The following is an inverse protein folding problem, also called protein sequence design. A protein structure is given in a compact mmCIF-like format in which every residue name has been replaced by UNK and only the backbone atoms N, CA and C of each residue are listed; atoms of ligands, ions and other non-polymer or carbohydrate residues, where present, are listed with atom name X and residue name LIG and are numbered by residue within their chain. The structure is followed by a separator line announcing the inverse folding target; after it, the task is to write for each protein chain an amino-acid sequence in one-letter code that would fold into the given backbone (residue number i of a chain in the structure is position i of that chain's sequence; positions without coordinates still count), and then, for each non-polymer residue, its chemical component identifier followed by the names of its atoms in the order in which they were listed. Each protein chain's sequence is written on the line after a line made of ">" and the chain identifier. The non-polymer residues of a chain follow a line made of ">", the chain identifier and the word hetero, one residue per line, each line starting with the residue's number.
data_IF_276047521273
#
_entry.id   IF_276047521273
#
_cell.length_a   1.000
_cell.length_b   1.000
_cell.length_c   1.000
_cell.angle_alpha   90.00
_cell.angle_beta   90.00
_cell.angle_gamma   90.00
#
_symmetry.space_group_name_H-M   'P 1'
#
loop_
_entity.id
_entity.type
_entity.pdbx_description
1 polymer ?
#
# COMPACT_ATOMS: atom_id res chain seq x y z
N UNK A 1 -6.76 -2.78 -14.94
CA UNK A 1 -6.89 -4.32 -14.86
C UNK A 1 -7.64 -5.31 -13.46
N UNK A 2 -8.28 -5.40 -13.63
CA UNK A 2 -9.14 -6.71 -12.61
C UNK A 2 -9.10 -7.91 -12.86
N UNK A 3 -8.10 -9.10 -11.82
CA UNK A 3 -8.29 -10.47 -12.46
C UNK A 3 -9.07 -10.50 -10.75
N UNK A 4 -9.69 -11.17 -10.87
CA UNK A 4 -10.53 -11.61 -9.37
C UNK A 4 -9.81 -13.34 -9.58
N UNK A 5 -9.64 -13.43 -8.21
CA UNK A 5 -9.42 -14.82 -7.47
C UNK A 5 -10.10 -15.48 -6.37
N UNK A 6 -10.71 -16.72 -6.97
CA UNK A 6 -11.62 -16.98 -5.70
C UNK A 6 -11.51 -18.25 -4.88
N UNK A 7 -11.03 -18.77 -3.82
CA UNK A 7 -11.09 -20.00 -3.38
C UNK A 7 -11.92 -20.33 -2.02
N UNK A 8 -12.24 -21.80 -2.04
CA UNK A 8 -12.67 -22.55 -0.94
C UNK A 8 -11.64 -22.92 -0.05
N UNK A 9 -11.98 -22.75 1.47
CA UNK A 9 -10.90 -23.30 2.49
C UNK A 9 -11.55 -24.23 2.74
N UNK A 10 -10.23 -24.89 2.94
CA UNK A 10 -10.60 -26.60 2.73
C UNK A 10 -10.86 -27.08 4.65
N UNK A 11 -10.27 -25.91 5.57
CA UNK A 11 -10.67 -25.99 6.84
C UNK A 11 -11.24 -24.95 7.29
N UNK A 12 -11.00 -24.99 8.70
CA UNK A 12 -11.77 -23.77 9.28
C UNK A 12 -10.63 -22.81 9.91
N UNK A 13 -10.13 -21.73 8.59
CA UNK A 13 -8.86 -20.78 8.95
C UNK A 13 -9.39 -19.27 8.74
N UNK A 14 -9.01 -18.70 10.12
CA UNK A 14 -9.82 -17.66 10.23
C UNK A 14 -9.30 -16.84 9.28
N UNK A 15 -9.65 -15.44 9.27
CA UNK A 15 -9.17 -14.40 8.22
C UNK A 15 -7.91 -14.02 7.62
N UNK A 16 -7.82 -13.85 9.17
CA UNK A 16 -6.11 -13.14 9.57
C UNK A 16 -5.22 -14.32 9.49
N UNK A 17 -5.38 -15.15 9.21
CA UNK A 17 -4.26 -16.29 8.73
C UNK A 17 -4.15 -16.56 7.44
N UNK A 18 -4.83 -16.42 6.41
CA UNK A 18 -5.18 -15.64 4.74
C UNK A 18 -4.74 -14.46 4.79
N UNK A 19 -4.41 -13.16 5.78
CA UNK A 19 -4.14 -12.03 5.29
C UNK A 19 -2.61 -12.41 5.34
N UNK A 20 -2.30 -13.07 6.37
CA UNK A 20 -0.55 -13.55 7.23
C UNK A 20 0.18 -14.37 6.08
N UNK A 21 -0.86 -15.18 4.91
CA UNK A 21 -0.37 -15.91 4.22
C UNK A 21 0.07 -15.67 2.73
N UNK A 22 -1.12 -14.32 2.59
CA UNK A 22 -0.74 -13.54 1.49
C UNK A 22 -0.41 -12.10 1.13
N UNK A 23 0.02 -11.64 2.56
CA UNK A 23 0.73 -10.40 2.69
C UNK A 23 1.86 -10.58 3.49
N UNK A 24 3.35 -9.44 2.85
CA UNK A 24 3.17 -9.06 1.59
C UNK A 24 2.71 -9.29 0.64
N UNK A 25 1.92 -8.96 -0.35
CA UNK A 25 1.90 -8.90 -1.71
C UNK A 25 2.70 -8.67 -2.66
N UNK A 26 3.61 -9.23 -3.98
CA UNK A 26 3.94 -8.87 -4.65
C UNK A 26 4.38 -7.23 -5.32
N UNK A 27 2.94 -7.07 -4.98
CA UNK A 27 2.30 -5.59 -5.89
C UNK A 27 3.17 -4.74 -4.78
N UNK A 28 3.46 -4.98 -3.61
CA UNK A 28 3.96 -4.11 -2.24
C UNK A 28 5.68 -4.45 -1.98
N UNK A 29 5.78 -5.55 -2.45
CA UNK A 29 6.95 -6.15 -1.87
C UNK A 29 7.88 -6.63 -2.97
N UNK A 30 7.34 -6.48 -3.94
CA UNK A 30 8.00 -7.65 -4.84
C UNK A 30 8.37 -8.80 -4.66
N UNK A 31 8.63 -9.56 -6.06
CA UNK A 31 8.85 -10.98 -6.34
C UNK A 31 10.53 -10.86 -7.53
N UNK A 32 11.18 -12.16 -6.80
CA UNK A 32 10.75 -13.17 -5.61
C UNK A 32 11.09 -12.16 -4.37
N UNK A 33 10.52 -12.86 -3.25
CA UNK A 33 10.12 -11.87 -1.74
C UNK A 33 11.95 -11.72 -1.27
N UNK A 34 12.19 -12.82 -0.95
CA UNK A 34 13.97 -12.29 -0.28
C UNK A 34 14.74 -11.44 -0.94
N UNK A 35 15.11 -11.74 -2.01
CA UNK A 35 15.76 -10.44 -3.00
C UNK A 35 15.25 -8.90 -3.16
N UNK A 36 13.68 -9.33 -3.19
CA UNK A 36 12.80 -7.62 -3.17
C UNK A 36 12.75 -6.81 -2.02
N UNK A 37 12.65 -7.54 -0.56
CA UNK A 37 12.64 -7.13 0.52
C UNK A 37 14.48 -6.55 0.74
N UNK A 38 15.74 -7.28 0.72
CA UNK A 38 16.84 -6.82 0.90
C UNK A 38 17.27 -5.75 -0.46
N UNK A 39 16.30 -5.59 -1.47
CA UNK A 39 16.61 -4.44 -1.97
C UNK A 39 16.18 -3.24 -1.64
N UNK A 40 15.07 -3.38 -1.40
CA UNK A 40 14.15 -2.45 -0.36
C UNK A 40 15.02 -1.68 0.92
N UNK A 41 15.24 -2.64 1.64
CA UNK A 41 15.76 -2.08 2.80
C UNK A 41 16.98 -1.69 2.64
N UNK A 42 17.80 -1.52 1.48
CA UNK A 42 19.09 -0.88 1.04
C UNK A 42 19.08 0.15 0.44
N UNK A 43 17.91 0.67 0.11
CA UNK A 43 17.83 1.56 -1.26
C UNK A 43 16.32 2.66 -0.56
N UNK A 44 15.60 2.30 -0.04
CA UNK A 44 14.22 3.00 0.80
C UNK A 44 14.51 3.59 1.93
N UNK A 45 15.18 4.65 2.04
CA UNK A 45 15.48 5.10 3.43
C UNK A 45 14.21 5.53 3.66
N UNK A 46 12.89 5.74 3.32
CA UNK A 46 11.72 5.86 4.13
C UNK A 46 11.14 4.60 5.02
N UNK A 47 10.72 4.79 6.03
CA UNK A 47 10.20 4.10 7.39
C UNK A 47 8.60 4.12 7.03
N UNK A 48 7.85 2.92 6.37
CA UNK A 48 6.85 3.04 5.36
C UNK A 48 5.59 2.74 6.72
N UNK A 49 5.94 2.62 8.15
CA UNK A 49 4.90 2.14 9.04
C UNK A 49 3.61 1.40 8.85
N UNK A 50 2.74 2.48 8.60
CA UNK A 50 1.93 1.32 7.86
C UNK A 50 1.34 1.59 6.28
N UNK A 51 2.09 2.32 6.07
CA UNK A 51 1.79 1.73 4.14
C UNK A 51 2.33 0.97 3.62
N UNK A 52 1.68 0.41 2.64
CA UNK A 52 1.23 -0.92 2.08
C UNK A 52 1.07 -2.28 3.24
N UNK A 53 0.85 -1.62 4.48
CA UNK A 53 -0.03 -2.89 5.64
C UNK A 53 -0.97 -3.43 5.12
N UNK A 54 -1.92 -4.39 5.17
CA UNK A 54 -3.30 -4.89 5.58
C UNK A 54 -3.95 -3.75 6.36
N UNK A 55 -5.19 -3.37 5.53
CA UNK A 55 -6.08 -2.52 6.76
C UNK A 55 -7.50 -2.92 6.23
N UNK A 56 -8.01 -3.50 7.45
CA UNK A 56 -9.75 -3.63 6.90
C UNK A 56 -10.45 -4.24 8.60
N UNK A 57 -10.99 -5.26 8.02
CA UNK A 57 -12.39 -5.16 9.31
C UNK A 57 -12.58 -7.06 9.11
N UNK A 58 -13.24 -7.00 10.28
CA UNK A 58 -13.66 -8.50 10.33
C UNK A 58 -14.46 -8.67 11.73
N UNK A 59 -15.86 -9.40 11.19
CA UNK A 59 -16.69 -9.93 12.23
C UNK A 59 -16.62 -11.28 12.76
N UNK A 60 -17.76 -11.08 13.89
CA UNK A 60 -17.60 -12.45 14.96
C UNK A 60 -18.02 -13.32 13.86
N UNK A 61 -18.96 -13.43 12.85
CA UNK A 61 -18.65 -14.59 11.75
C UNK A 61 -17.73 -14.88 10.76
N UNK A 62 -17.09 -14.21 10.90
CA UNK A 62 -15.72 -14.27 10.27
C UNK A 62 -15.49 -13.80 8.68
N UNK A 63 -16.44 -12.68 8.81
CA UNK A 63 -16.69 -12.56 7.33
C UNK A 63 -15.62 -11.14 7.47
N UNK A 64 -15.31 -10.46 6.31
CA UNK A 64 -14.47 -9.67 6.92
C UNK A 64 -13.92 -8.75 5.41
N UNK A 65 -13.23 -7.97 4.97
CA UNK A 65 -12.43 -6.70 3.87
C UNK A 65 -11.54 -6.72 4.29
N UNK A 66 -9.87 -6.77 3.90
CA UNK A 66 -8.90 -6.00 4.14
C UNK A 66 -8.80 -5.44 2.39
N UNK A 67 -7.89 -4.28 2.47
CA UNK A 67 -7.11 -3.92 1.31
C UNK A 67 -5.16 -3.63 1.70
N UNK A 68 -5.26 -3.09 0.78
CA UNK A 68 -3.26 -2.69 1.05
C UNK A 68 -3.42 -1.71 1.14
N UNK A 69 -2.97 -0.81 2.05
CA UNK A 69 -2.76 0.81 2.71
C UNK A 69 -1.78 0.93 1.59
N UNK A 70 -2.37 2.08 0.34
CA UNK A 70 -2.01 2.30 -0.62
C UNK A 70 -2.33 4.01 -0.91
N UNK A 71 -1.50 4.93 -1.13
CA UNK A 71 -2.29 6.23 -1.47
C UNK A 71 -2.26 6.53 -0.43
N UNK A 72 -2.27 6.46 1.16
CA UNK A 72 -2.61 6.69 2.16
C UNK A 72 -1.74 8.00 2.98
N UNK A 73 -2.41 8.42 3.82
CA UNK A 73 -1.67 9.55 4.52
C UNK A 73 -1.41 9.31 6.28
N UNK A 74 -0.56 9.31 6.76
CA UNK A 74 -0.61 9.51 8.15
C UNK A 74 -0.55 10.31 8.73
N UNK A 75 -2.24 11.19 9.28
CA UNK A 75 -2.00 12.40 10.14
C UNK A 75 -1.48 12.42 11.86
N UNK A 76 -0.43 13.07 11.84
CA UNK A 76 -0.38 13.07 13.80
C UNK A 76 -0.55 14.97 14.11
N UNK A 77 -0.61 14.53 15.52
CA UNK A 77 -0.63 16.35 15.87
C UNK A 77 0.24 16.95 15.34
N UNK A 78 1.42 16.84 14.56
CA UNK A 78 2.91 17.29 14.02
C UNK A 78 3.02 17.73 13.12
N UNK A 79 2.25 16.09 12.40
CA UNK A 79 2.49 16.52 10.86
C UNK A 79 1.58 15.82 10.36
N UNK A 80 1.58 15.75 8.95
CA UNK A 80 0.98 15.06 8.01
C UNK A 80 2.17 14.24 6.77
N UNK A 81 2.14 13.09 6.89
CA UNK A 81 2.78 12.21 5.92
C UNK A 81 2.15 11.63 4.66
N UNK A 82 2.17 11.87 3.61
CA UNK A 82 1.60 11.47 2.19
C UNK A 82 2.72 10.09 1.90
N UNK A 83 1.97 9.21 1.51
CA UNK A 83 2.59 7.75 0.80
C UNK A 83 2.02 7.42 -0.15
N UNK A 84 3.16 7.57 -1.03
CA UNK A 84 3.15 6.66 -2.75
C UNK A 84 4.35 6.21 -3.07
N UNK A 85 3.95 5.44 -4.52
CA UNK A 85 5.05 4.53 -4.52
C UNK A 85 5.19 4.77 -6.49
N UNK A 86 5.69 3.51 -6.63
CA UNK A 86 5.49 2.98 -8.45
C UNK A 86 6.40 1.42 -8.03
N UNK A 87 5.84 0.44 -8.94
CA UNK A 87 6.22 -0.70 -8.91
C UNK A 87 7.34 -0.73 -10.29
N UNK A 88 8.78 -1.06 -9.94
CA UNK A 88 10.10 -0.76 -10.75
C UNK A 88 10.00 -2.45 -11.37
N UNK A 89 9.87 -2.83 -12.09
CA UNK A 89 10.19 -4.18 -13.23
C UNK A 89 11.53 -3.67 -14.03
N UNK A 90 11.49 -4.93 -15.03
CA UNK A 90 12.41 -4.66 -16.08
C UNK A 90 12.13 -4.14 -16.87
N UNK A 91 12.96 -2.80 -17.52
CA UNK A 91 12.31 -2.31 -18.22
C UNK A 91 11.95 -1.00 -17.99
N UNK A 92 11.42 -0.50 -16.75
CA UNK A 92 11.36 0.75 -16.37
C UNK A 92 12.13 1.76 -16.17
N UNK A 93 11.62 3.05 -17.07
CA UNK A 93 12.30 3.90 -17.03
C UNK A 93 11.91 4.59 -15.44
N UNK A 94 13.28 4.78 -14.81
CA UNK A 94 13.40 5.55 -13.68
C UNK A 94 12.06 6.80 -13.65
N UNK A 95 12.67 7.90 -14.91
CA UNK A 95 11.73 9.00 -14.65
C UNK A 95 10.56 9.19 -15.41
N UNK A 96 9.86 7.78 -15.76
CA UNK A 96 8.47 7.85 -15.64
C UNK A 96 7.89 7.17 -14.54
N UNK A 97 8.79 6.40 -13.85
CA UNK A 97 8.25 5.78 -12.24
C UNK A 97 7.96 7.52 -11.26
N UNK A 98 9.17 7.91 -11.29
CA UNK A 98 9.56 9.16 -10.53
C UNK A 98 8.21 10.12 -10.70
N UNK A 99 7.87 10.59 -12.41
CA UNK A 99 6.86 11.39 -12.42
C UNK A 99 5.19 10.06 -11.69
N UNK A 100 5.28 9.59 -12.31
CA UNK A 100 4.15 8.76 -11.68
C UNK A 100 3.83 8.45 -10.42
N UNK A 101 5.42 8.66 -9.04
CA UNK A 101 4.56 8.93 -7.77
C UNK A 101 4.57 10.25 -7.36
N UNK A 102 4.89 10.83 -8.43
CA UNK A 102 4.90 12.52 -8.32
C UNK A 102 3.28 13.13 -8.61
N UNK A 103 2.43 12.28 -9.65
CA UNK A 103 0.95 12.46 -10.15
C UNK A 103 0.30 11.66 -8.46
N UNK A 104 0.65 10.64 -8.28
CA UNK A 104 -0.18 10.38 -7.16
C UNK A 104 -0.07 10.93 -6.00
N UNK A 105 1.09 11.67 -5.94
CA UNK A 105 1.20 12.33 -4.14
C UNK A 105 0.50 13.87 -4.53
N UNK A 106 0.47 14.33 -5.66
CA UNK A 106 -0.48 15.36 -6.23
C UNK A 106 -2.11 14.90 -6.19
N UNK A 107 -2.55 13.79 -6.33
CA UNK A 107 -3.69 13.62 -6.25
C UNK A 107 -4.37 13.80 -4.95
N UNK A 108 -3.30 13.08 -3.96
CA UNK A 108 -3.75 12.82 -2.53
C UNK A 108 -3.14 14.32 -1.85
N UNK A 109 -2.45 15.39 -2.08
CA UNK A 109 -2.22 16.83 -1.25
C UNK A 109 -3.81 17.69 -2.00
N UNK A 110 -4.18 17.43 -3.56
CA UNK A 110 -4.82 18.17 -3.77
C UNK A 110 -6.56 18.45 -3.07
N UNK A 111 -7.32 17.55 -2.36
CA UNK A 111 -7.87 18.02 -1.57
C UNK A 111 -7.46 18.63 -0.12
N UNK A 112 -6.30 18.41 0.45
CA UNK A 112 -6.01 18.65 1.37
C UNK A 112 -5.68 20.33 1.51
N UNK A 113 -4.84 20.90 0.07
CA UNK A 113 -4.48 22.55 -0.24
C UNK A 113 -5.75 22.79 -0.61
N UNK A 114 -7.36 22.47 -1.09
CA UNK A 114 -8.24 23.17 -1.19
C UNK A 114 -8.78 23.02 -0.05
N UNK A 115 -8.93 22.82 0.85
CA UNK A 115 -9.95 22.85 1.85
C UNK A 115 -9.13 24.25 3.05
N UNK A 116 -7.59 24.01 3.20
CA UNK A 116 -7.45 25.47 3.17
C UNK A 116 -7.36 26.68 2.96
N UNK A 117 -7.68 26.89 1.67
CA UNK A 117 -7.87 27.63 1.13
C UNK A 117 -9.50 28.71 1.20
N UNK A 118 -10.29 27.89 1.84
CA UNK A 118 -11.74 28.14 2.31
C UNK A 118 -11.88 28.46 3.65
N UNK A 119 -10.89 28.21 4.22
CA UNK A 119 -11.37 29.06 5.84
C UNK A 119 -10.23 30.20 6.00
N UNK A 120 -9.81 31.08 4.89
CA UNK A 120 -9.21 32.22 4.77
C UNK A 120 -9.64 33.28 4.35
#
# INVERSE_FOLDING_TARGET
>A
LFTPISAKMIDNVHLLEVIDALHPTPAVSGHPSNPSSLLRSKYEELDRGWFASPIGWFDSDGNGEFRVALRSALVTNESTTFYAGAGVVEGSDPDRELLETDVKLRALLGPVVASTKEDL
#
